data_IF_410202052179
#
_entry.id   IF_410202052179
#
_cell.length_a   1.000
_cell.length_b   1.000
_cell.length_c   1.000
_cell.angle_alpha   90.00
_cell.angle_beta   90.00
_cell.angle_gamma   90.00
#
_symmetry.space_group_name_H-M   'P 1'
#
loop_
_entity.id
_entity.type
_entity.pdbx_description
1 polymer ?
#
# COMPACT_ATOMS: atom_id res chain seq x y z
N UNK A 1 28.01 -22.42 6.38
CA UNK A 1 26.53 -22.11 7.51
C UNK A 1 26.49 -20.57 6.82
N UNK A 2 24.88 -20.27 6.96
CA UNK A 2 24.39 -19.00 6.78
C UNK A 2 24.87 -17.96 8.42
N UNK A 3 24.81 -16.90 8.52
CA UNK A 3 25.05 -15.91 9.85
C UNK A 3 23.53 -15.87 10.29
N UNK A 4 23.75 -15.68 11.73
CA UNK A 4 22.54 -15.62 12.18
C UNK A 4 22.10 -13.93 12.48
N UNK A 5 22.44 -13.24 11.43
CA UNK A 5 22.34 -11.84 10.90
C UNK A 5 20.93 -11.56 10.20
N UNK A 6 20.70 -11.99 9.63
CA UNK A 6 19.73 -12.03 8.55
C UNK A 6 18.45 -11.21 9.10
N UNK A 7 18.30 -10.31 9.70
CA UNK A 7 17.40 -9.51 9.75
C UNK A 7 16.39 -9.42 8.52
N UNK A 8 16.23 -10.84 8.20
CA UNK A 8 14.92 -10.34 6.89
C UNK A 8 13.78 -9.91 6.87
N UNK A 9 13.53 -8.51 6.85
CA UNK A 9 11.74 -7.79 7.35
C UNK A 9 11.62 -8.40 6.01
N UNK A 10 10.70 -9.17 5.67
CA UNK A 10 9.72 -9.17 4.39
C UNK A 10 9.56 -7.42 4.16
N UNK A 11 10.30 -7.56 2.60
CA UNK A 11 9.76 -6.47 1.78
C UNK A 11 8.70 -5.87 1.94
N UNK A 12 7.30 -5.35 2.45
CA UNK A 12 6.35 -5.34 2.45
C UNK A 12 5.99 -3.97 1.70
N UNK A 13 6.32 -4.28 0.52
CA UNK A 13 6.28 -3.14 -0.57
C UNK A 13 4.89 -3.39 -1.29
N UNK A 14 4.79 -2.18 -1.70
CA UNK A 14 3.60 -1.47 -1.91
C UNK A 14 3.30 -1.02 -3.48
N UNK A 15 3.43 -2.21 -4.25
CA UNK A 15 3.16 -2.02 -5.33
C UNK A 15 2.24 -1.15 -6.43
N UNK A 16 2.49 -0.36 -7.34
CA UNK A 16 1.39 0.24 -8.34
C UNK A 16 1.67 -0.30 -9.55
N UNK A 17 0.54 -1.15 -10.00
CA UNK A 17 0.52 -1.73 -11.31
C UNK A 17 0.48 -0.75 -12.48
N UNK A 18 1.13 -1.37 -13.51
CA UNK A 18 0.81 -0.70 -14.70
C UNK A 18 0.93 0.75 -14.66
N UNK A 19 1.80 1.28 -13.83
CA UNK A 19 1.72 3.17 -14.01
C UNK A 19 2.36 3.32 -15.50
N UNK A 20 1.62 4.32 -16.22
CA UNK A 20 1.91 4.88 -17.54
C UNK A 20 2.73 6.49 -17.42
N UNK A 21 4.19 6.22 -17.97
CA UNK A 21 4.88 7.88 -18.04
C UNK A 21 3.89 8.48 -18.94
N UNK A 22 3.69 10.10 -18.22
CA UNK A 22 2.97 10.62 -19.07
C UNK A 22 3.73 11.41 -20.70
N UNK A 23 5.60 11.03 -20.25
CA UNK A 23 6.69 11.34 -21.39
C UNK A 23 6.69 10.38 -22.45
N UNK A 24 6.91 9.18 -21.87
CA UNK A 24 7.79 8.34 -22.91
C UNK A 24 6.06 7.35 -23.15
N UNK A 25 5.20 7.48 -22.57
CA UNK A 25 4.07 6.10 -22.56
C UNK A 25 4.34 4.86 -22.43
N UNK A 26 5.28 4.24 -21.56
CA UNK A 26 5.96 3.15 -21.23
C UNK A 26 5.23 2.92 -19.96
N UNK A 27 4.51 1.33 -19.60
CA UNK A 27 3.55 1.27 -18.30
C UNK A 27 4.63 0.27 -17.75
N UNK A 28 5.04 0.90 -16.37
CA UNK A 28 5.57 -0.23 -15.42
C UNK A 28 5.00 0.22 -14.09
N UNK A 29 5.71 -0.99 -13.37
CA UNK A 29 5.53 -1.50 -11.56
C UNK A 29 6.01 -0.49 -11.52
N UNK A 30 5.60 0.41 -10.10
CA UNK A 30 5.91 1.46 -9.44
C UNK A 30 6.01 0.72 -7.95
N UNK A 31 7.36 0.70 -7.09
CA UNK A 31 7.20 0.27 -5.86
C UNK A 31 7.43 1.58 -5.30
N UNK A 32 6.35 2.04 -4.12
CA UNK A 32 6.51 3.41 -3.76
C UNK A 32 6.19 3.08 -2.07
N UNK A 33 6.90 1.76 -1.92
CA UNK A 33 7.60 1.42 -0.24
C UNK A 33 9.01 1.73 -0.21
N UNK A 34 9.82 1.22 -1.08
CA UNK A 34 10.95 1.88 -1.31
C UNK A 34 11.66 3.06 -0.71
N UNK A 35 12.16 3.06 0.42
CA UNK A 35 12.85 4.24 0.52
C UNK A 35 13.66 4.70 -0.45
N UNK A 36 13.61 6.36 -0.65
CA UNK A 36 14.25 7.16 -1.75
C UNK A 36 15.99 6.81 -1.37
N UNK A 37 16.63 6.72 -2.58
CA UNK A 37 18.03 6.23 -2.43
C UNK A 37 18.78 7.58 -1.72
N UNK A 38 18.10 8.86 -0.89
CA UNK A 38 18.32 9.71 0.03
C UNK A 38 18.60 9.51 0.88
N UNK A 39 17.91 7.83 1.51
CA UNK A 39 17.66 7.59 2.91
C UNK A 39 18.29 6.56 3.24
N UNK A 40 19.24 6.06 2.13
CA UNK A 40 20.38 5.11 2.28
C UNK A 40 21.67 5.40 2.99
N UNK A 41 22.01 6.78 2.87
CA UNK A 41 23.08 7.07 3.24
C UNK A 41 23.48 7.58 4.75
N UNK A 42 22.59 6.71 5.71
CA UNK A 42 23.04 6.30 7.23
C UNK A 42 24.55 5.87 7.33
N UNK A 43 25.51 6.42 6.88
CA UNK A 43 27.04 6.08 7.63
C UNK A 43 27.27 7.97 8.05
N UNK A 44 26.69 8.55 8.92
CA UNK A 44 27.51 9.26 9.52
C UNK A 44 28.13 10.35 8.97
N UNK A 45 26.95 12.17 8.59
CA UNK A 45 27.45 12.98 8.68
C UNK A 45 26.18 14.28 8.82
N UNK A 46 25.68 14.03 10.37
CA UNK A 46 24.69 15.07 10.74
C UNK A 46 25.74 16.46 11.22
N UNK A 47 26.35 17.36 10.13
CA UNK A 47 26.87 18.62 10.66
C UNK A 47 27.16 19.17 9.22
N UNK A 48 26.35 20.63 9.31
CA UNK A 48 26.34 21.38 7.97
C UNK A 48 25.74 21.56 6.58
N UNK A 49 24.70 22.32 7.10
CA UNK A 49 24.25 23.45 5.84
C UNK A 49 23.21 24.02 6.29
N UNK A 50 23.60 25.20 7.19
CA UNK A 50 22.36 26.21 7.32
C UNK A 50 23.48 27.02 6.62
N UNK A 51 23.38 27.42 5.29
CA UNK A 51 23.16 28.37 4.17
C UNK A 51 23.00 28.26 2.34
N UNK A 52 22.11 28.74 2.38
CA UNK A 52 22.26 28.99 0.54
C UNK A 52 20.45 28.96 0.42
N UNK A 53 19.98 29.87 0.66
CA UNK A 53 18.53 30.17 -0.52
C UNK A 53 18.87 29.85 -1.82
N UNK A 54 18.32 28.56 -2.18
CA UNK A 54 18.77 28.21 -3.51
C UNK A 54 18.07 27.06 -3.93
N UNK A 55 16.77 27.36 -4.25
CA UNK A 55 16.07 25.97 -5.14
C UNK A 55 15.90 24.59 -4.67
N UNK A 56 15.21 24.31 -3.21
CA UNK A 56 14.99 22.87 -3.29
C UNK A 56 14.83 21.96 -4.19
N UNK A 57 15.46 21.46 -5.02
CA UNK A 57 15.24 20.63 -6.21
C UNK A 57 14.79 19.14 -4.80
N UNK A 58 13.61 19.01 -5.04
CA UNK A 58 12.63 18.20 -4.32
C UNK A 58 12.68 17.32 -5.25
N UNK A 59 13.59 15.93 -5.13
CA UNK A 59 14.12 14.86 -6.26
C UNK A 59 12.68 14.24 -5.64
N UNK A 60 11.94 14.38 -6.86
CA UNK A 60 10.86 13.54 -6.77
C UNK A 60 11.13 12.31 -6.15
N UNK A 61 10.04 11.69 -5.80
CA UNK A 61 10.29 10.42 -4.64
C UNK A 61 10.20 9.14 -5.67
N UNK A 62 9.05 9.64 -7.11
CA UNK A 62 9.27 8.14 -8.09
C UNK A 62 9.99 8.58 -8.98
N UNK A 63 10.14 8.07 -10.06
CA UNK A 63 10.81 8.27 -11.16
C UNK A 63 10.10 7.31 -12.49
N UNK A 64 10.13 7.55 -13.24
CA UNK A 64 9.89 6.42 -14.37
C UNK A 64 11.48 6.11 -14.88
N UNK A 65 11.50 4.79 -14.76
CA UNK A 65 12.84 3.76 -14.94
C UNK A 65 13.05 3.79 -16.32
N UNK A 66 12.39 4.09 -17.50
CA UNK A 66 12.78 4.41 -19.06
C UNK A 66 13.44 5.83 -19.54
N UNK A 67 12.71 7.16 -18.78
CA UNK A 67 13.13 8.28 -19.61
C UNK A 67 13.39 9.12 -18.22
N UNK A 68 13.22 8.50 -17.21
CA UNK A 68 14.06 9.10 -15.26
C UNK A 68 13.40 10.38 -15.07
N UNK A 69 11.47 10.62 -16.33
CA UNK A 69 10.69 11.69 -15.88
C UNK A 69 10.29 11.14 -14.64
N UNK A 70 10.30 12.34 -13.76
CA UNK A 70 9.21 12.18 -12.42
C UNK A 70 7.85 12.47 -12.70
N UNK A 71 7.19 11.10 -11.81
CA UNK A 71 6.03 10.98 -11.77
C UNK A 71 5.35 12.31 -10.61
N UNK A 72 4.65 13.03 -10.93
CA UNK A 72 3.44 13.89 -10.17
C UNK A 72 3.13 12.87 -8.73
N UNK A 73 3.40 13.66 -7.74
CA UNK A 73 3.06 13.07 -6.50
C UNK A 73 1.36 12.63 -6.17
N UNK A 74 0.39 13.87 -6.99
CA UNK A 74 -0.74 13.87 -6.90
C UNK A 74 -1.10 12.90 -7.71
N UNK A 75 -0.69 12.26 -8.91
CA UNK A 75 -1.01 11.36 -9.52
C UNK A 75 -0.37 9.41 -8.73
N UNK A 76 0.17 9.39 -8.32
CA UNK A 76 0.70 8.44 -7.50
C UNK A 76 0.09 8.35 -6.25
N UNK A 77 -0.80 9.83 -5.46
CA UNK A 77 -1.76 9.56 -4.52
C UNK A 77 -3.33 8.79 -4.96
N UNK A 78 -3.46 9.14 -6.38
CA UNK A 78 -4.81 8.63 -7.03
C UNK A 78 -4.45 7.53 -6.92
N UNK A 79 -3.75 6.65 -7.40
CA UNK A 79 -3.21 5.61 -7.61
C UNK A 79 -3.15 4.73 -6.40
N UNK A 80 -2.50 5.16 -5.24
CA UNK A 80 -2.84 4.71 -4.10
C UNK A 80 -4.33 4.47 -3.83
N UNK A 81 -4.94 5.59 -3.20
CA UNK A 81 -6.37 6.10 -3.35
C UNK A 81 -6.82 4.75 -3.83
N UNK A 82 -7.13 4.33 -5.79
CA UNK A 82 -7.96 3.80 -5.73
C UNK A 82 -7.35 1.88 -5.79
N UNK A 83 -6.22 1.95 -4.98
CA UNK A 83 -5.62 0.79 -4.64
C UNK A 83 -6.44 0.24 -3.50
N UNK A 84 -6.44 1.20 -2.66
CA UNK A 84 -7.01 1.63 -1.11
C UNK A 84 -8.77 1.06 -1.12
N UNK A 85 -8.85 1.86 -2.18
CA UNK A 85 -10.32 1.41 -2.60
C UNK A 85 -11.10 -0.01 -3.34
N UNK A 86 -10.42 -0.66 -4.17
CA UNK A 86 -9.87 -1.47 -4.33
C UNK A 86 -10.31 -2.68 -3.69
N UNK A 87 -9.18 -2.59 -2.84
CA UNK A 87 -8.90 -3.59 -1.39
C UNK A 87 -10.06 -3.49 -0.74
N UNK A 88 -10.46 -2.45 -0.14
CA UNK A 88 -11.92 -2.36 0.62
C UNK A 88 -13.13 -2.91 0.10
N UNK A 89 -13.29 -2.60 -1.27
CA UNK A 89 -14.80 -2.73 -2.19
C UNK A 89 -14.03 -4.94 -1.86
N UNK A 90 -13.42 -5.16 -2.69
CA UNK A 90 -13.08 -6.57 -2.26
C UNK A 90 -13.07 -7.24 -1.22
N UNK A 91 -13.08 -6.51 -0.04
CA UNK A 91 -13.49 -7.10 1.31
C UNK A 91 -14.89 -7.03 1.85
N UNK A 92 -15.58 -5.96 1.27
CA UNK A 92 -16.84 -5.63 1.87
C UNK A 92 -17.56 -6.97 0.58
N UNK A 93 -17.24 -6.72 -0.43
CA UNK A 93 -18.47 -7.49 -1.39
C UNK A 93 -17.39 -9.34 -1.00
N UNK A 94 -16.56 -9.95 -0.49
CA UNK A 94 -16.15 -10.90 -0.20
C UNK A 94 -17.51 -11.95 -0.57
N UNK A 95 -17.38 -13.12 -0.83
CA UNK A 95 -17.88 -14.40 -0.59
C UNK A 95 -17.76 -14.85 0.91
N UNK A 96 -18.73 -16.02 1.14
CA UNK A 96 -18.79 -16.47 2.32
C UNK A 96 -18.14 -17.75 2.35
N UNK A 97 -17.28 -18.73 2.72
CA UNK A 97 -17.05 -19.82 2.90
C UNK A 97 -16.86 -20.76 4.02
N UNK A 98 -17.75 -21.86 4.13
CA UNK A 98 -18.07 -22.87 5.76
C UNK A 98 -16.93 -22.75 5.95
N UNK A 99 -16.81 -23.16 7.69
CA UNK A 99 -15.43 -23.15 8.11
C UNK A 99 -15.03 -24.91 7.85
N UNK A 100 -15.80 -25.65 7.98
CA UNK A 100 -15.49 -27.15 8.02
C UNK A 100 -15.56 -27.81 6.01
N UNK A 101 -16.80 -27.74 5.86
CA UNK A 101 -16.74 -28.24 4.25
C UNK A 101 -16.85 -27.37 3.39
N UNK A 102 -15.79 -26.51 3.50
CA UNK A 102 -15.14 -25.09 2.61
C UNK A 102 -16.08 -24.55 1.12
N UNK A 103 -17.26 -25.30 1.35
CA UNK A 103 -18.11 -24.27 0.34
C UNK A 103 -18.43 -23.29 0.28
N UNK A 104 -18.34 -22.64 -0.71
CA UNK A 104 -19.32 -21.11 -0.70
C UNK A 104 -20.96 -20.80 -0.53
N UNK A 105 -21.25 -19.83 0.06
CA UNK A 105 -22.33 -19.29 0.33
C UNK A 105 -22.83 -19.13 -0.48
N UNK A 106 -24.37 -20.35 -0.95
CA UNK A 106 -24.73 -19.74 -2.15
C UNK A 106 -26.09 -18.73 -2.01
N UNK A 107 -26.67 -18.66 -1.11
CA UNK A 107 -27.72 -18.29 -0.21
C UNK A 107 -27.62 -17.19 0.31
N UNK A 108 -28.07 -15.35 0.06
CA UNK A 108 -27.35 -14.30 0.63
C UNK A 108 -28.07 -13.83 2.22
N UNK A 109 -29.55 -15.09 2.95
CA UNK A 109 -29.86 -15.02 4.13
C UNK A 109 -29.30 -16.07 4.75
N UNK A 110 -28.58 -16.98 4.45
CA UNK A 110 -28.24 -18.70 5.33
C UNK A 110 -27.06 -17.86 6.40
N UNK A 111 -27.35 -17.94 7.35
CA UNK A 111 -26.23 -18.09 8.04
C UNK A 111 -25.48 -18.93 8.92
N UNK A 112 -26.22 -19.75 8.68
CA UNK A 112 -25.31 -21.25 8.79
C UNK A 112 -24.96 -22.28 7.22
N UNK A 113 -24.20 -22.71 6.60
CA UNK A 113 -23.98 -23.90 6.16
C UNK A 113 -24.73 -25.09 6.25
N UNK A 114 -25.34 -25.79 4.97
CA UNK A 114 -26.15 -27.07 5.33
C UNK A 114 -25.26 -28.05 5.89
N UNK A 115 -23.95 -27.83 6.38
CA UNK A 115 -23.34 -28.99 7.41
C UNK A 115 -23.77 -28.35 8.79
N UNK A 116 -24.75 -27.30 8.89
CA UNK A 116 -24.21 -26.61 10.60
C UNK A 116 -23.85 -25.42 11.05
N UNK A 117 -22.87 -25.66 9.96
CA UNK A 117 -21.46 -24.87 10.55
C UNK A 117 -21.40 -23.20 10.03
N UNK A 118 -21.04 -22.33 10.49
CA UNK A 118 -20.86 -20.80 10.03
C UNK A 118 -19.97 -21.01 8.94
N UNK A 119 -20.56 -19.56 8.15
CA UNK A 119 -19.47 -19.35 6.90
C UNK A 119 -18.36 -18.00 7.72
N UNK A 120 -17.37 -18.08 6.96
CA UNK A 120 -15.94 -17.12 7.15
C UNK A 120 -16.32 -16.06 6.25
N UNK A 121 -15.51 -15.04 6.38
CA UNK A 121 -15.18 -14.21 4.99
C UNK A 121 -13.89 -15.19 4.10
N UNK A 122 -13.77 -14.88 2.94
CA UNK A 122 -12.53 -15.41 2.22
C UNK A 122 -11.29 -15.19 2.82
N UNK A 123 -11.55 -13.38 2.67
CA UNK A 123 -10.38 -12.11 3.22
C UNK A 123 -10.45 -11.84 4.32
N UNK A 124 -9.70 -12.44 5.44
CA UNK A 124 -9.45 -12.11 6.43
C UNK A 124 -9.00 -10.43 7.02
N UNK A 125 -9.97 -9.79 8.03
CA UNK A 125 -9.78 -8.44 8.11
C UNK A 125 -8.44 -8.21 8.36
N UNK A 126 -7.91 -8.97 9.55
CA UNK A 126 -5.92 -8.59 9.48
C UNK A 126 -5.30 -8.35 8.43
N UNK A 127 -5.31 -8.87 7.35
CA UNK A 127 -4.66 -8.93 6.13
C UNK A 127 -4.65 -7.33 5.34
N UNK A 128 -6.38 -7.11 5.63
CA UNK A 128 -6.30 -5.97 5.10
C UNK A 128 -5.88 -4.74 5.98
N UNK A 129 -5.95 -4.69 7.47
CA UNK A 129 -5.57 -3.85 8.33
C UNK A 129 -4.26 -3.66 8.23
N UNK A 130 -3.48 -4.62 7.77
CA UNK A 130 -2.11 -4.85 7.31
C UNK A 130 -1.71 -3.79 6.34
N UNK A 131 -2.61 -4.34 5.18
CA UNK A 131 -2.17 -3.65 3.89
C UNK A 131 -2.66 -2.05 4.19
N UNK A 132 -3.87 -1.46 4.82
CA UNK A 132 -3.94 -0.40 5.22
C UNK A 132 -2.74 0.25 5.78
N UNK A 133 -2.30 -0.84 6.94
CA UNK A 133 -0.57 0.50 7.92
C UNK A 133 0.40 0.72 6.93
N UNK A 134 0.16 -0.26 6.26
CA UNK A 134 1.61 -0.25 4.94
C UNK A 134 1.29 1.18 3.77
N UNK A 135 0.30 1.39 3.94
CA UNK A 135 -0.27 2.60 2.66
C UNK A 135 -0.59 3.80 3.97
N UNK A 136 -0.43 3.64 5.02
CA UNK A 136 0.09 4.73 5.58
C UNK A 136 1.22 5.39 6.20
N UNK A 137 1.97 4.25 6.43
CA UNK A 137 3.79 4.53 6.15
C UNK A 137 3.99 5.22 4.83
N UNK A 138 3.58 4.95 3.75
CA UNK A 138 3.88 5.72 2.65
C UNK A 138 4.11 6.64 2.23
N UNK A 139 2.06 6.91 3.03
CA UNK A 139 1.40 8.49 3.09
C UNK A 139 2.12 9.05 4.12
N UNK A 140 2.64 8.79 5.32
CA UNK A 140 3.23 9.76 6.05
C UNK A 140 4.54 9.72 5.91
N UNK A 141 5.20 9.32 4.74
CA UNK A 141 7.10 9.13 4.40
C UNK A 141 7.09 10.42 3.41
N UNK A 142 5.68 10.58 2.37
CA UNK A 142 5.41 11.54 1.39
C UNK A 142 4.62 12.65 1.28
N UNK A 143 4.09 12.59 2.60
CA UNK A 143 2.84 13.85 2.72
C UNK A 143 1.31 13.80 2.06
N UNK A 144 1.00 12.49 1.28
CA UNK A 144 -0.12 12.24 1.25
C UNK A 144 -1.64 12.32 1.61
N UNK A 145 -2.25 13.23 1.78
CA UNK A 145 -3.01 14.08 2.87
C UNK A 145 -4.19 13.16 2.37
N UNK A 146 -4.56 12.94 1.10
CA UNK A 146 -6.04 12.32 0.56
C UNK A 146 -6.07 11.05 1.27
N UNK A 147 -5.14 10.33 0.70
CA UNK A 147 -5.43 9.03 0.92
C UNK A 147 -4.93 8.45 2.27
N UNK A 148 -4.67 9.30 3.39
CA UNK A 148 -4.47 8.98 5.21
C UNK A 148 -5.91 9.23 5.58
N UNK A 149 -6.84 10.91 4.97
CA UNK A 149 -7.98 11.18 5.43
C UNK A 149 -8.84 10.05 4.91
N UNK A 150 -9.20 9.59 3.88
CA UNK A 150 -10.04 8.33 3.15
C UNK A 150 -9.41 6.79 3.85
N UNK A 151 -8.71 6.42 4.07
CA UNK A 151 -7.70 5.41 4.91
C UNK A 151 -8.75 5.48 6.50
N UNK A 152 -8.63 6.44 7.51
CA UNK A 152 -9.33 6.88 8.75
C UNK A 152 -10.55 7.36 8.38
N UNK A 153 -11.45 7.60 7.48
CA UNK A 153 -12.81 7.57 7.31
C UNK A 153 -12.83 5.73 7.19
N UNK A 154 -12.32 5.35 6.69
CA UNK A 154 -12.96 3.78 6.42
C UNK A 154 -12.42 3.19 7.76
N UNK A 155 -11.72 3.69 8.26
CA UNK A 155 -11.39 2.47 9.54
C UNK A 155 -12.49 2.63 10.76
N UNK A 156 -12.70 4.18 10.64
CA UNK A 156 -14.13 4.05 11.66
C UNK A 156 -14.96 3.40 11.73
N UNK A 157 -15.86 3.04 10.50
CA UNK A 157 -16.65 2.20 10.49
C UNK A 157 -16.39 0.68 10.44
N UNK A 158 -15.19 0.14 11.30
CA UNK A 158 -14.46 -0.85 11.64
C UNK A 158 -13.74 -1.35 12.75
N UNK A 159 -14.00 0.21 13.59
CA UNK A 159 -13.55 0.18 14.65
C UNK A 159 -14.53 0.37 16.21
N UNK A 160 -15.98 0.03 15.72
CA UNK A 160 -17.07 -0.46 16.73
C UNK A 160 -17.40 -1.89 16.39
#
# INVERSE_FOLDING_TARGET
>A
MYGPLADWTPCAGVLLENVFCPKCAESTDLNVAQPSPAALDEDGNEENNARGEGDVATRAPFACRHCATPYPLSMVEELLLERAARMHAAFTLQDWRCTVCKKMGSKFLARFCDCNNRFEGVLGAERLRLNFALLRRVCGRHGMANVQQWLDQVEQFYGQ
#
